data_IF_536628433180
#
_entry.id   IF_536628433180
#
_cell.length_a   1.000
_cell.length_b   1.000
_cell.length_c   1.000
_cell.angle_alpha   90.00
_cell.angle_beta   90.00
_cell.angle_gamma   90.00
#
_symmetry.space_group_name_H-M   'P 1'
#
loop_
_entity.id
_entity.type
_entity.pdbx_description
1 polymer ?
#
# COMPACT_ATOMS: atom_id res chain seq x y z
N UNK A 1 9.19 -6.18 6.45
CA UNK A 1 7.95 -5.87 5.32
C UNK A 1 7.08 -6.74 5.90
N UNK A 2 5.74 -6.61 5.42
CA UNK A 2 4.54 -7.11 6.05
C UNK A 2 3.34 -6.90 4.96
N UNK A 3 2.04 -8.50 4.71
CA UNK A 3 1.52 -8.28 4.05
C UNK A 3 0.22 -7.09 5.44
N UNK A 4 -0.77 -6.40 4.42
CA UNK A 4 -1.97 -6.37 5.11
C UNK A 4 -2.96 -6.78 4.06
N UNK A 5 -4.22 -7.01 5.29
CA UNK A 5 -5.43 -7.61 4.27
C UNK A 5 -6.65 -7.00 5.12
N UNK A 6 -7.96 -7.30 4.76
CA UNK A 6 -8.82 -6.98 5.50
C UNK A 6 -9.67 -8.14 5.63
N UNK A 7 -9.80 -8.33 6.91
CA UNK A 7 -10.70 -9.53 7.31
C UNK A 7 -11.78 -9.54 7.13
N UNK A 8 -12.39 -9.85 5.69
CA UNK A 8 -13.51 -9.57 4.98
C UNK A 8 -14.09 -10.35 3.77
N UNK A 9 -15.23 -10.96 4.22
CA UNK A 9 -15.68 -11.46 2.97
C UNK A 9 -15.99 -10.73 1.31
N UNK A 10 -15.41 -10.44 0.29
CA UNK A 10 -15.87 -10.05 -1.00
C UNK A 10 -16.38 -10.80 -1.82
N UNK A 11 -17.95 -10.07 -3.10
CA UNK A 11 -18.23 -10.51 -3.99
C UNK A 11 -17.18 -11.06 -5.26
N UNK A 12 -16.53 -10.12 -4.75
CA UNK A 12 -15.18 -10.42 -6.54
C UNK A 12 -14.68 -11.91 -5.94
N UNK A 13 -14.46 -12.39 -5.47
CA UNK A 13 -13.55 -13.76 -5.03
C UNK A 13 -12.22 -13.78 -5.41
N UNK A 14 -11.47 -12.10 -4.43
CA UNK A 14 -10.33 -11.69 -5.03
C UNK A 14 -9.67 -12.11 -3.51
N UNK A 15 -8.02 -12.00 -3.58
CA UNK A 15 -7.87 -12.08 -1.89
C UNK A 15 -7.83 -10.02 -1.82
N UNK A 16 -8.62 -10.05 -0.17
CA UNK A 16 -8.15 -8.77 0.59
C UNK A 16 -6.47 -8.58 0.92
N UNK A 17 -5.76 -8.79 0.75
CA UNK A 17 -4.40 -8.59 0.72
C UNK A 17 -4.44 -7.29 -0.04
N UNK A 18 -3.54 -6.17 0.19
CA UNK A 18 -2.94 -5.30 -0.11
C UNK A 18 -2.02 -5.29 -1.13
N UNK A 19 -2.19 -4.17 -1.87
CA UNK A 19 -0.75 -4.24 -3.18
C UNK A 19 -0.33 -2.91 -3.93
N UNK A 20 0.57 -2.47 -3.76
CA UNK A 20 0.53 -1.36 -5.49
C UNK A 20 -0.08 -1.63 -6.24
N UNK A 21 -0.90 -1.35 -6.88
CA UNK A 21 -1.28 -1.40 -8.54
C UNK A 21 -0.43 -0.71 -9.22
N UNK A 22 -0.92 -1.05 -10.71
CA UNK A 22 -0.46 -0.82 -11.62
C UNK A 22 -0.43 1.45 -11.82
N UNK A 23 1.15 1.31 -12.43
CA UNK A 23 0.95 2.64 -12.69
C UNK A 23 -0.27 3.40 -13.57
N UNK A 24 -1.08 4.54 -13.23
CA UNK A 24 -2.14 4.98 -14.25
C UNK A 24 -1.14 5.71 -15.32
N UNK A 25 -1.73 5.72 -16.26
CA UNK A 25 -0.90 5.69 -17.81
C UNK A 25 -0.90 7.53 -18.33
N UNK A 26 -2.15 7.99 -16.80
CA UNK A 26 -2.45 9.44 -17.53
C UNK A 26 -2.18 10.38 -16.31
N UNK A 27 -2.32 9.85 -15.42
CA UNK A 27 -2.07 10.77 -14.09
C UNK A 27 -0.46 10.15 -13.58
N UNK A 28 0.22 9.16 -13.56
CA UNK A 28 1.02 8.33 -13.28
C UNK A 28 1.18 8.12 -12.09
N UNK A 29 -0.48 8.17 -11.53
CA UNK A 29 -0.68 7.73 -10.11
C UNK A 29 -0.21 6.57 -9.87
N UNK A 30 0.35 5.77 -8.68
CA UNK A 30 -0.08 4.25 -7.96
C UNK A 30 -0.76 4.57 -7.11
N UNK A 31 -2.12 3.23 -7.19
CA UNK A 31 -3.13 3.48 -5.76
C UNK A 31 -2.83 2.29 -5.26
N UNK A 32 -3.14 1.82 -3.76
CA UNK A 32 -3.53 1.06 -2.94
C UNK A 32 -4.78 -0.11 -3.55
N UNK A 33 -4.76 -1.08 -3.61
CA UNK A 33 -5.87 -2.22 -4.40
C UNK A 33 -5.71 -3.15 -3.06
N UNK A 34 -6.87 -3.88 -3.53
CA UNK A 34 -6.28 -5.28 -3.37
C UNK A 34 -6.44 -6.58 -4.53
N UNK A 35 -6.10 -7.44 -3.93
CA UNK A 35 -5.57 -8.12 -4.70
C UNK A 35 -4.01 -9.03 -4.59
N UNK A 36 -3.73 -10.36 -4.75
CA UNK A 36 -2.63 -11.15 -4.83
C UNK A 36 -1.50 -10.19 -6.00
N UNK A 37 -1.00 -10.06 -5.86
CA UNK A 37 0.57 -9.97 -6.88
C UNK A 37 0.95 -11.23 -6.74
N UNK A 38 0.42 -11.29 -8.63
CA UNK A 38 0.69 -12.89 -9.37
C UNK A 38 1.39 -12.82 -10.54
N UNK A 39 2.18 -11.17 -10.20
CA UNK A 39 4.11 -10.94 -10.90
C UNK A 39 4.68 -12.29 -11.01
N UNK A 40 4.87 -12.78 -12.12
CA UNK A 40 6.16 -14.03 -12.31
C UNK A 40 7.46 -13.30 -12.29
N UNK A 41 7.82 -12.16 -12.73
CA UNK A 41 8.88 -11.57 -12.17
C UNK A 41 8.50 -10.06 -10.89
N UNK A 42 9.66 -10.24 -10.00
CA UNK A 42 9.24 -9.00 -9.31
C UNK A 42 8.10 -8.94 -8.43
N UNK A 43 8.01 -10.01 -8.03
CA UNK A 43 5.96 -9.90 -7.12
C UNK A 43 6.53 -9.60 -5.66
N UNK A 44 6.79 -8.14 -5.34
CA UNK A 44 6.46 -7.56 -4.52
C UNK A 44 5.63 -6.72 -3.89
N UNK A 45 4.71 -6.62 -4.60
CA UNK A 45 3.59 -5.75 -4.42
C UNK A 45 2.67 -5.40 -3.85
N UNK A 46 2.93 -6.72 -2.57
CA UNK A 46 2.10 -6.90 -1.65
C UNK A 46 2.92 -6.73 0.21
N UNK A 47 3.95 -6.18 -0.18
CA UNK A 47 5.01 -6.07 0.69
C UNK A 47 4.34 -4.52 0.95
N UNK A 48 4.32 -4.36 2.61
CA UNK A 48 4.13 -2.92 2.89
C UNK A 48 4.85 -2.64 4.51
N UNK A 49 5.20 -1.36 4.64
CA UNK A 49 5.82 -1.21 6.27
C UNK A 49 5.37 -0.20 6.74
N UNK A 50 4.91 -0.61 8.33
CA UNK A 50 4.87 0.68 8.98
C UNK A 50 5.81 1.02 9.97
N UNK A 51 5.77 2.66 9.79
CA UNK A 51 6.75 3.53 10.13
C UNK A 51 6.34 3.90 11.21
N UNK A 52 7.22 4.41 12.27
CA UNK A 52 7.11 5.05 13.53
C UNK A 52 7.52 6.58 13.13
N UNK A 53 6.57 7.32 13.31
CA UNK A 53 6.64 8.66 13.32
C UNK A 53 7.37 9.14 14.92
N UNK A 54 7.78 10.86 14.52
CA UNK A 54 8.14 11.09 15.76
C UNK A 54 7.84 11.46 17.06
N UNK A 55 5.90 11.40 16.78
CA UNK A 55 5.05 11.19 17.78
C UNK A 55 4.73 9.78 18.01
N UNK A 56 4.86 9.73 19.44
CA UNK A 56 4.34 7.83 19.88
C UNK A 56 3.60 7.81 19.88
N UNK A 57 3.40 6.54 19.45
CA UNK A 57 1.36 5.63 18.96
C UNK A 57 1.44 6.08 17.72
N UNK A 58 2.19 7.18 16.87
CA UNK A 58 1.57 7.67 15.59
C UNK A 58 2.68 6.49 14.72
N UNK A 59 2.01 5.90 13.18
CA UNK A 59 2.79 5.28 12.62
C UNK A 59 2.11 6.02 11.27
N UNK A 60 3.38 5.61 9.90
CA UNK A 60 2.59 5.60 8.62
C UNK A 60 2.67 4.38 8.03
N UNK A 61 2.04 4.35 6.78
CA UNK A 61 2.19 2.95 5.82
C UNK A 61 2.87 3.49 4.71
N UNK A 62 3.90 2.50 4.26
CA UNK A 62 4.44 2.75 3.45
C UNK A 62 4.76 1.53 2.41
N UNK A 63 5.14 1.62 1.09
CA UNK A 63 5.13 0.87 0.11
C UNK A 63 6.72 0.94 0.00
N UNK A 64 8.05 0.02 0.21
CA UNK A 64 9.15 0.44 0.20
C UNK A 64 9.73 -1.58 0.43
N UNK A 65 9.51 -2.72 -0.35
CA UNK A 65 9.86 -3.79 -0.03
C UNK A 65 11.14 -4.47 -0.20
N UNK A 66 11.88 -3.59 1.24
CA UNK A 66 13.50 -3.58 0.96
C UNK A 66 14.25 -5.01 1.68
N UNK A 67 13.25 -5.69 2.00
CA UNK A 67 13.51 -6.86 3.06
C UNK A 67 13.52 -8.15 1.64
N UNK A 68 12.21 -7.64 1.16
CA UNK A 68 11.84 -8.79 -0.12
C UNK A 68 12.94 -8.43 -1.28
N UNK A 69 13.41 -7.38 -1.53
CA UNK A 69 14.28 -7.01 -2.60
C UNK A 69 15.58 -5.82 -1.88
N UNK A 70 16.27 -6.20 -1.60
CA UNK A 70 17.39 -4.89 -0.97
C UNK A 70 18.04 -4.41 -1.93
N UNK A 71 18.60 -5.00 -3.01
CA UNK A 71 19.15 -4.62 -4.25
C UNK A 71 18.58 -4.37 -5.26
N UNK A 72 17.00 -4.05 -5.00
CA UNK A 72 15.75 -3.21 -6.16
C UNK A 72 15.92 -1.66 -5.70
N UNK A 73 16.17 -1.17 -7.04
CA UNK A 73 16.26 0.08 -7.40
C UNK A 73 14.10 0.32 -7.59
N UNK A 74 13.56 0.58 -6.36
CA UNK A 74 11.90 1.00 -6.45
C UNK A 74 11.87 2.51 -5.94
N UNK A 75 10.88 2.51 -6.87
CA UNK A 75 9.95 3.65 -6.74
C UNK A 75 9.39 3.89 -5.56
N UNK A 76 9.99 3.94 -4.01
CA UNK A 76 9.02 3.94 -2.73
C UNK A 76 8.51 5.17 -2.27
N UNK A 77 7.99 5.12 -1.55
CA UNK A 77 6.94 6.36 -0.95
C UNK A 77 5.83 5.95 0.16
N UNK A 78 5.30 6.76 0.89
CA UNK A 78 4.43 6.97 1.81
C UNK A 78 2.70 6.87 1.52
N UNK A 79 2.22 5.92 2.17
CA UNK A 79 0.69 5.83 1.77
C UNK A 79 -0.38 7.22 2.15
N UNK A 80 -0.27 7.79 1.16
CA UNK A 80 -1.46 8.78 1.32
C UNK A 80 -2.71 9.13 0.80
N UNK A 81 -3.25 10.13 0.92
CA UNK A 81 -5.08 10.04 0.40
C UNK A 81 -5.23 10.68 -0.40
N UNK A 82 -6.17 10.40 -1.91
CA UNK A 82 -5.98 11.21 -2.77
C UNK A 82 -7.57 11.15 -2.89
N UNK A 83 -8.07 12.11 -3.05
CA UNK A 83 -10.10 12.65 -3.37
C UNK A 83 -10.01 12.54 -4.87
N UNK A 84 -10.88 11.56 -5.94
CA UNK A 84 -10.80 11.04 -6.88
C UNK A 84 -13.09 11.06 -7.29
N UNK A 85 -13.45 11.94 -7.68
CA UNK A 85 -15.01 11.52 -8.19
C UNK A 85 -15.28 11.11 -6.52
N UNK A 86 -15.09 12.14 -5.90
CA UNK A 86 -15.97 12.16 -4.64
C UNK A 86 -15.59 10.87 -3.83
N UNK A 87 -14.19 10.09 -4.30
CA UNK A 87 -13.96 8.68 -3.37
C UNK A 87 -12.68 9.18 -2.73
N UNK A 88 -12.13 8.43 -1.64
CA UNK A 88 -11.12 9.01 -0.57
C UNK A 88 -10.29 7.32 -1.33
N UNK A 89 -9.18 7.65 -1.32
CA UNK A 89 -8.35 6.34 -2.17
C UNK A 89 -7.22 6.81 -1.39
N UNK A 90 -6.79 5.48 -1.62
CA UNK A 90 -5.24 5.44 -0.64
C UNK A 90 -4.15 5.08 -2.33
N UNK A 91 -2.80 6.18 -2.20
CA UNK A 91 -2.26 5.76 -3.34
C UNK A 91 -0.67 6.41 -2.65
N UNK A 92 0.11 6.16 -3.20
CA UNK A 92 1.64 6.01 -3.03
C UNK A 92 2.60 7.77 -3.24
N UNK A 93 1.55 8.74 -4.04
CA UNK A 93 1.76 10.13 -3.82
C UNK A 93 1.14 11.16 -3.50
N UNK A 94 0.00 10.57 -2.64
CA UNK A 94 -0.90 11.22 -1.83
C UNK A 94 -0.65 12.08 -0.50
N UNK A 95 -1.17 12.92 0.40
CA UNK A 95 -0.31 13.52 1.32
C UNK A 95 -0.72 12.62 2.59
N UNK A 96 0.35 12.31 3.43
CA UNK A 96 0.73 10.93 3.88
C UNK A 96 -0.01 11.00 5.09
N UNK A 97 -0.34 9.99 5.62
CA UNK A 97 -1.73 9.70 6.44
C UNK A 97 -1.21 9.13 7.88
N UNK A 98 -0.97 10.12 9.12
CA UNK A 98 -0.72 9.37 10.17
C UNK A 98 -2.07 8.08 10.73
N UNK A 99 -1.49 7.03 11.14
CA UNK A 99 -2.59 6.43 11.33
C UNK A 99 -1.42 5.43 12.77
N UNK A 100 -3.13 5.21 13.84
CA UNK A 100 -3.15 4.38 14.97
C UNK A 100 -3.53 3.21 14.71
N UNK A 101 -3.18 1.84 15.44
CA UNK A 101 -3.48 0.52 15.29
C UNK A 101 -4.48 0.22 16.92
N UNK A 102 -5.73 0.20 16.19
CA UNK A 102 -6.49 -0.08 17.17
C UNK A 102 -6.54 -1.83 17.31
N UNK A 103 -6.59 -2.13 18.61
CA UNK A 103 -7.10 -4.00 18.60
C UNK A 103 -8.13 -3.71 18.72
N UNK A 104 -9.14 -4.92 17.45
CA UNK A 104 -10.41 -5.28 17.47
C UNK A 104 -10.97 -6.35 18.27
#
# INVERSE_FOLDING_TARGET
>A
DLRIQFIASTTCGQSTDWRLGERDATSGRRLIITGRDDGTVRSFGNFFRIVRSEVVGIYFIEWCPREVCPECMLECGAVGIIRENGKTLLALDGGVIPVVFQKS
#
